data_IF_373279139343
#
_entry.id   IF_373279139343
#
_cell.length_a   1.000
_cell.length_b   1.000
_cell.length_c   1.000
_cell.angle_alpha   90.00
_cell.angle_beta   90.00
_cell.angle_gamma   90.00
#
_symmetry.space_group_name_H-M   'P 1'
#
loop_
_entity.id
_entity.type
_entity.pdbx_description
1 polymer ?
#
# COMPACT_ATOMS: atom_id res chain seq x y z
N UNK A 1 6.41 -10.08 32.07
CA UNK A 1 6.06 -10.88 30.42
C UNK A 1 4.99 -10.21 29.92
N UNK A 2 4.57 -9.05 29.84
CA UNK A 2 3.61 -8.29 28.89
C UNK A 2 3.78 -7.38 28.11
N UNK A 3 3.07 -7.43 27.02
CA UNK A 3 3.51 -6.40 25.99
C UNK A 3 4.28 -6.06 25.26
N UNK A 4 3.78 -6.00 23.22
CA UNK A 4 2.89 -6.03 22.97
C UNK A 4 2.85 -5.90 21.43
N UNK A 5 2.03 -6.45 20.64
CA UNK A 5 2.23 -6.93 19.17
C UNK A 5 0.74 -5.96 18.49
N UNK A 6 1.03 -4.83 18.47
CA UNK A 6 -0.17 -3.60 17.50
C UNK A 6 -0.61 -4.04 16.07
N UNK A 7 0.52 -4.88 15.42
CA UNK A 7 0.17 -4.75 14.22
C UNK A 7 -0.75 -5.94 13.73
N UNK A 8 -1.20 -6.59 14.12
CA UNK A 8 -2.06 -7.86 14.13
C UNK A 8 -3.54 -7.34 13.97
N UNK A 9 -3.61 -6.02 14.82
CA UNK A 9 -5.10 -5.04 15.05
C UNK A 9 -5.23 -4.53 13.59
N UNK A 10 -4.50 -3.84 13.38
CA UNK A 10 -4.73 -2.87 11.53
C UNK A 10 -5.26 -3.49 10.96
N UNK A 11 -4.17 -4.63 10.44
CA UNK A 11 -4.29 -5.37 9.35
C UNK A 11 -5.58 -6.65 9.25
N UNK A 12 -6.00 -6.66 10.52
CA UNK A 12 -6.93 -7.27 10.39
C UNK A 12 -8.70 -6.17 10.22
N UNK A 13 -8.85 -5.04 10.80
CA UNK A 13 -9.66 -4.29 10.54
C UNK A 13 -9.56 -3.66 9.03
N UNK A 14 -8.23 -3.60 8.33
CA UNK A 14 -8.48 -3.10 6.87
C UNK A 14 -8.63 -4.63 5.99
N UNK A 15 -8.67 -5.35 6.17
CA UNK A 15 -9.41 -6.46 5.84
C UNK A 15 -10.77 -7.05 5.58
N UNK A 16 -10.98 -6.55 6.99
CA UNK A 16 -12.42 -6.40 7.35
C UNK A 16 -13.13 -5.29 6.24
N UNK A 17 -12.28 -4.21 6.29
CA UNK A 17 -13.20 -2.91 5.37
C UNK A 17 -13.29 -2.96 4.28
N UNK A 18 -12.39 -4.01 3.72
CA UNK A 18 -12.41 -4.10 2.37
C UNK A 18 -13.34 -5.59 2.24
N UNK A 19 -13.29 -6.61 2.46
CA UNK A 19 -14.47 -7.07 2.35
C UNK A 19 -16.14 -6.86 2.41
N UNK A 20 -16.37 -5.86 3.48
CA UNK A 20 -17.41 -5.12 3.61
C UNK A 20 -17.80 -3.85 2.21
N UNK A 21 -16.30 -3.54 1.90
CA UNK A 21 -16.56 -2.40 0.70
C UNK A 21 -17.01 -3.63 -0.72
N UNK A 22 -16.50 -4.35 -0.76
CA UNK A 22 -16.19 -4.97 -1.85
C UNK A 22 -17.84 -5.66 -1.77
N UNK A 23 -18.41 -6.36 -1.15
CA UNK A 23 -19.68 -6.41 -0.76
C UNK A 23 -20.45 -5.71 -0.82
N UNK A 24 -20.36 -4.49 -0.19
CA UNK A 24 -21.42 -3.23 -0.92
C UNK A 24 -21.43 -3.02 -2.42
N UNK A 25 -20.18 -2.91 -2.93
CA UNK A 25 -20.30 -2.36 -4.27
C UNK A 25 -20.95 -3.37 -5.31
N UNK A 26 -20.32 -4.67 -5.16
CA UNK A 26 -21.24 -5.86 -6.15
C UNK A 26 -22.76 -5.88 -5.29
N UNK A 27 -23.41 -5.77 -4.11
CA UNK A 27 -24.39 -5.76 -4.36
C UNK A 27 -25.20 -4.79 -4.67
N UNK A 28 -24.55 -3.45 -5.17
CA UNK A 28 -24.87 -2.00 -5.93
C UNK A 28 -24.60 -2.60 -7.28
N UNK A 29 -23.40 -3.16 -7.52
CA UNK A 29 -23.55 -3.77 -9.19
C UNK A 29 -24.92 -4.34 -10.02
N UNK A 30 -24.88 -5.06 -8.46
CA UNK A 30 -26.53 -6.49 -9.15
C UNK A 30 -27.54 -5.94 -9.57
N UNK A 31 -27.73 -5.07 -8.20
CA UNK A 31 -28.76 -3.91 -8.37
C UNK A 31 -29.52 -3.29 -9.57
N UNK A 32 -27.90 -2.81 -10.18
CA UNK A 32 -27.93 -1.62 -11.72
C UNK A 32 -28.05 -2.72 -12.58
N UNK A 33 -27.65 -4.08 -12.47
CA UNK A 33 -28.07 -4.98 -13.61
C UNK A 33 -29.59 -5.86 -13.54
N UNK A 34 -29.97 -5.44 -12.56
CA UNK A 34 -31.60 -6.14 -12.32
C UNK A 34 -32.55 -5.31 -12.51
N UNK A 35 -31.79 -3.77 -12.80
CA UNK A 35 -32.47 -2.42 -13.26
C UNK A 35 -33.34 -2.05 -11.84
N UNK A 36 -32.93 -2.19 -11.00
CA UNK A 36 -33.88 -1.98 -9.77
C UNK A 36 -32.96 -0.04 -9.49
N UNK A 37 -31.92 0.07 -9.56
CA UNK A 37 -31.23 1.05 -9.33
C UNK A 37 -31.36 1.83 -10.71
N UNK A 38 -31.94 2.73 -11.32
CA UNK A 38 -32.14 3.43 -12.77
C UNK A 38 -31.63 4.86 -12.21
N UNK A 39 -32.22 5.17 -11.01
CA UNK A 39 -31.53 6.68 -10.83
C UNK A 39 -30.61 6.63 -9.45
N UNK A 40 -29.91 7.87 -9.09
CA UNK A 40 -29.00 8.38 -7.84
C UNK A 40 -29.93 8.13 -6.45
N UNK A 41 -31.04 8.30 -6.88
CA UNK A 41 -31.65 8.49 -5.86
C UNK A 41 -32.32 7.05 -5.28
N UNK A 42 -32.54 5.92 -6.33
CA UNK A 42 -32.93 4.43 -6.11
C UNK A 42 -31.71 4.07 -5.75
N UNK A 43 -30.13 3.87 -6.33
CA UNK A 43 -29.03 3.85 -5.41
C UNK A 43 -28.98 3.94 -4.14
N UNK A 44 -28.95 5.59 -4.00
CA UNK A 44 -28.92 5.89 -2.68
C UNK A 44 -29.78 4.92 -1.23
N UNK A 45 -31.03 4.95 -2.46
CA UNK A 45 -32.15 3.92 -1.29
C UNK A 45 -31.72 2.90 -1.39
N UNK A 46 -31.24 2.08 -2.21
CA UNK A 46 -30.85 0.51 -1.81
C UNK A 46 -29.63 0.36 -0.94
N UNK A 47 -28.71 1.66 -1.03
CA UNK A 47 -27.32 1.06 -0.53
C UNK A 47 -27.51 1.30 0.87
N UNK A 48 -28.55 2.40 1.20
CA UNK A 48 -29.45 2.63 2.88
C UNK A 48 -29.75 1.67 3.18
N UNK A 49 -30.86 0.80 2.24
CA UNK A 49 -31.16 -0.47 3.05
C UNK A 49 -30.24 -1.46 3.21
N UNK A 50 -29.55 -1.86 2.52
CA UNK A 50 -28.63 -2.80 2.15
C UNK A 50 -28.11 -2.85 3.64
N UNK A 51 -27.03 -1.28 4.29
CA UNK A 51 -26.51 -0.85 5.02
C UNK A 51 -27.25 -1.19 6.69
N UNK A 52 -28.32 -1.28 6.48
CA UNK A 52 -29.20 -1.15 7.54
C UNK A 52 -29.87 -2.89 7.52
N UNK A 53 -29.49 -3.86 6.62
CA UNK A 53 -29.59 -5.09 6.45
C UNK A 53 -28.57 -5.92 6.87
N UNK A 54 -27.71 -5.44 6.28
CA UNK A 54 -25.97 -5.78 6.40
C UNK A 54 -25.87 -5.54 8.21
N UNK A 55 -26.14 -4.85 8.83
CA UNK A 55 -25.84 -4.17 10.52
C UNK A 55 -27.05 -5.13 10.91
N UNK A 56 -28.80 -5.29 10.93
CA UNK A 56 -29.07 -6.09 11.37
C UNK A 56 -28.89 -7.53 11.60
N UNK A 57 -27.92 -7.89 10.11
CA UNK A 57 -28.12 -9.58 10.45
C UNK A 57 -26.23 -9.91 11.07
N UNK A 58 -25.55 -8.56 11.17
CA UNK A 58 -24.07 -9.02 11.87
C UNK A 58 -23.67 -9.61 10.64
N UNK A 59 -23.66 -9.33 9.35
CA UNK A 59 -22.79 -10.36 8.59
C UNK A 59 -21.54 -9.80 8.37
N UNK A 60 -20.73 -8.08 9.36
CA UNK A 60 -19.83 -8.12 9.32
C UNK A 60 -19.00 -8.19 10.87
N UNK A 61 -17.69 -8.36 10.54
CA UNK A 61 -16.66 -8.41 11.81
C UNK A 61 -17.37 -6.47 12.91
N UNK A 62 -17.11 -6.84 14.13
CA UNK A 62 -16.99 -5.83 14.93
C UNK A 62 -16.34 -4.38 15.09
N UNK A 63 -15.11 -4.50 14.12
CA UNK A 63 -14.21 -3.57 13.53
C UNK A 63 -14.42 -2.68 12.71
N UNK A 64 -15.45 -2.76 11.60
CA UNK A 64 -16.35 -1.86 10.68
C UNK A 64 -17.19 -1.55 11.41
N UNK A 65 -18.27 -2.25 11.97
CA UNK A 65 -19.47 -1.91 12.82
C UNK A 65 -19.77 -0.21 12.79
N UNK A 66 -18.84 0.30 13.46
CA UNK A 66 -18.76 1.69 13.68
C UNK A 66 -19.03 2.43 12.41
N UNK A 67 -17.93 2.46 11.33
CA UNK A 67 -18.01 2.58 9.84
C UNK A 67 -19.39 2.50 9.21
N UNK A 68 -20.18 1.49 9.29
CA UNK A 68 -21.49 0.97 8.67
C UNK A 68 -22.62 2.36 9.49
N UNK A 69 -22.40 2.65 11.14
CA UNK A 69 -23.07 3.12 11.78
C UNK A 69 -22.98 4.60 11.46
N UNK A 70 -21.76 5.28 10.87
CA UNK A 70 -21.32 6.42 10.22
C UNK A 70 -22.08 6.27 8.90
N UNK A 71 -21.83 5.25 7.96
CA UNK A 71 -22.41 5.41 6.59
C UNK A 71 -23.82 5.43 6.49
N UNK A 72 -25.18 4.89 7.56
CA UNK A 72 -26.13 4.60 7.75
C UNK A 72 -26.40 5.81 8.40
N UNK A 73 -25.96 6.66 9.46
CA UNK A 73 -26.05 8.11 9.44
C UNK A 73 -25.87 9.14 8.59
N UNK A 74 -24.80 9.06 7.85
CA UNK A 74 -24.32 10.12 6.54
C UNK A 74 -25.26 9.81 5.12
N UNK A 75 -26.21 8.96 5.32
CA UNK A 75 -27.08 8.49 4.57
C UNK A 75 -28.48 9.49 4.98
N UNK A 76 -28.68 9.84 5.95
CA UNK A 76 -29.83 9.83 6.70
C UNK A 76 -29.69 11.20 6.47
N UNK A 77 -28.96 11.99 6.78
CA UNK A 77 -28.20 13.83 6.84
C UNK A 77 -28.09 14.12 5.40
N UNK A 78 -27.51 13.67 4.31
CA UNK A 78 -27.27 14.02 3.32
C UNK A 78 -28.24 13.33 1.91
N UNK A 79 -28.80 12.41 2.83
CA UNK A 79 -29.89 11.81 1.43
C UNK A 79 -29.25 11.36 0.22
N UNK A 80 -29.82 11.58 -0.90
CA UNK A 80 -29.03 11.12 -2.56
C UNK A 80 -27.61 11.74 -2.86
N UNK A 81 -27.49 13.74 -1.94
CA UNK A 81 -26.01 14.10 -2.19
C UNK A 81 -24.90 13.54 -1.35
N UNK A 82 -25.64 12.50 -0.27
CA UNK A 82 -23.99 11.60 0.20
C UNK A 82 -23.13 11.15 -0.65
N UNK A 83 -23.81 10.83 -2.19
CA UNK A 83 -23.27 10.08 -3.42
C UNK A 83 -22.36 8.99 -2.68
N UNK A 84 -23.39 8.34 -1.84
CA UNK A 84 -22.63 6.75 -0.94
C UNK A 84 -21.71 5.80 -2.30
N UNK A 85 -22.58 5.41 -3.25
CA UNK A 85 -21.91 4.59 -4.29
C UNK A 85 -20.32 4.92 -4.58
N UNK A 86 -20.41 6.34 -4.98
CA UNK A 86 -18.95 7.55 -5.31
C UNK A 86 -17.84 6.92 -4.31
N UNK A 87 -18.38 7.15 -2.89
CA UNK A 87 -17.92 7.12 -1.60
C UNK A 87 -17.13 5.89 -1.22
N UNK A 88 -18.00 4.68 -1.48
CA UNK A 88 -17.64 3.50 -1.25
C UNK A 88 -16.71 3.07 -2.68
N UNK A 89 -16.59 3.48 -3.58
CA UNK A 89 -15.69 3.03 -5.03
C UNK A 89 -14.58 4.08 -4.89
N UNK A 90 -14.81 5.20 -3.97
CA UNK A 90 -13.29 5.58 -3.84
C UNK A 90 -12.59 4.87 -2.94
N UNK A 91 -13.19 4.55 -1.43
CA UNK A 91 -12.60 4.28 0.06
C UNK A 91 -11.99 2.58 -1.25
N UNK A 92 -13.16 2.03 -1.48
CA UNK A 92 -12.18 0.70 -2.43
C UNK A 92 -11.33 1.24 -3.38
N UNK A 93 -11.19 1.90 -3.93
CA UNK A 93 -9.66 1.91 -4.61
C UNK A 93 -8.88 2.22 -3.87
N UNK A 94 -9.05 3.30 -2.82
CA UNK A 94 -8.00 3.04 -1.85
C UNK A 94 -7.12 2.33 -1.09
N UNK A 95 -8.23 1.30 -0.77
CA UNK A 95 -7.73 0.12 0.12
C UNK A 95 -7.24 -1.20 -1.36
N UNK A 96 -7.62 -0.82 -2.23
CA UNK A 96 -7.10 -1.73 -3.18
C UNK A 96 -5.71 -1.76 -3.88
N UNK A 97 -5.68 -0.20 -3.98
CA UNK A 97 -4.12 0.15 -4.24
C UNK A 97 -3.57 0.32 -2.48
N UNK A 98 -3.68 -1.03 -2.15
CA UNK A 98 -2.44 -1.38 -1.50
C UNK A 98 -1.82 -1.83 -2.80
N UNK A 99 -0.18 -1.29 -2.50
CA UNK A 99 0.87 -2.21 -2.85
C UNK A 99 0.71 -3.82 -2.85
N UNK A 100 0.79 -4.27 -4.21
CA UNK A 100 0.09 -6.10 -3.40
C UNK A 100 0.99 -6.00 -2.04
N UNK A 101 0.22 -6.65 -1.18
CA UNK A 101 1.11 -7.02 -0.04
C UNK A 101 2.53 -7.08 0.17
N UNK A 102 2.86 -8.19 -0.59
CA UNK A 102 4.23 -8.57 -0.58
C UNK A 102 4.83 -8.32 -2.02
N UNK A 103 4.43 -6.99 -3.21
CA UNK A 103 5.06 -6.68 -4.12
C UNK A 103 6.51 -6.19 -4.01
N UNK A 104 7.57 -6.65 -4.76
CA UNK A 104 8.84 -5.62 -4.56
C UNK A 104 8.79 -4.65 -4.14
N UNK A 105 7.83 -3.61 -5.04
CA UNK A 105 8.13 -2.18 -3.85
C UNK A 105 7.57 -2.05 -2.74
N UNK A 106 6.58 -2.77 -2.15
CA UNK A 106 6.22 -2.66 -0.81
C UNK A 106 7.48 -3.69 -0.05
N UNK A 107 8.48 -4.70 -0.58
CA UNK A 107 9.09 -5.19 -0.02
C UNK A 107 10.30 -3.97 0.16
N UNK A 108 10.50 -3.85 -0.92
CA UNK A 108 11.49 -2.63 -0.57
C UNK A 108 11.46 -1.38 0.13
N UNK A 109 10.21 -1.12 0.29
CA UNK A 109 9.87 0.02 1.38
C UNK A 109 9.89 -0.53 2.73
N UNK A 110 9.87 -2.15 3.10
CA UNK A 110 9.70 -2.82 4.33
C UNK A 110 11.44 -2.84 4.38
N UNK A 111 12.46 -3.25 3.26
CA UNK A 111 13.82 -3.03 3.75
C UNK A 111 14.28 -1.56 3.89
N UNK A 112 14.02 -1.14 3.97
CA UNK A 112 14.47 0.92 3.63
C UNK A 112 14.02 1.07 5.53
N UNK A 113 12.96 0.58 6.01
CA UNK A 113 12.21 0.72 6.92
C UNK A 113 13.38 0.07 8.18
N UNK A 114 13.40 -1.25 7.81
CA UNK A 114 14.46 -1.84 8.56
C UNK A 114 15.67 -1.28 9.04
N UNK A 115 16.38 -0.87 7.85
CA UNK A 115 17.58 -0.17 7.25
C UNK A 115 17.57 0.73 8.38
N UNK A 116 16.57 2.19 8.14
CA UNK A 116 16.27 3.41 8.77
C UNK A 116 16.53 3.08 10.70
N UNK A 117 15.57 1.89 11.04
CA UNK A 117 15.70 1.19 12.56
C UNK A 117 17.24 0.90 13.00
N UNK A 118 18.14 0.72 11.77
CA UNK A 118 19.55 0.54 11.98
C UNK A 118 20.41 1.75 12.13
N UNK A 119 20.08 2.90 11.66
CA UNK A 119 20.89 4.02 11.99
C UNK A 119 20.77 4.43 10.46
N UNK A 120 20.89 3.77 8.99
CA UNK A 120 20.57 4.03 7.64
C UNK A 120 20.05 5.24 7.36
N UNK A 121 20.47 5.80 6.50
CA UNK A 121 19.62 7.32 5.54
C UNK A 121 19.52 6.42 4.09
N UNK A 122 18.28 7.38 3.60
CA UNK A 122 17.77 6.68 1.97
C UNK A 122 17.78 7.91 1.85
N UNK A 123 18.47 7.91 0.35
CA UNK A 123 19.03 9.62 -0.28
C UNK A 123 18.59 9.08 -1.76
N UNK A 124 17.46 9.60 -2.01
CA UNK A 124 17.00 10.00 -3.58
C UNK A 124 17.45 10.71 -4.37
N UNK A 125 18.00 10.47 -5.03
CA UNK A 125 19.02 10.95 -5.88
C UNK A 125 18.12 11.36 -7.34
N UNK A 126 18.25 12.36 -7.78
CA UNK A 126 18.35 12.76 -9.29
C UNK A 126 19.42 12.26 -10.26
N UNK A 127 19.08 12.51 -11.53
CA UNK A 127 19.46 11.60 -12.54
C UNK A 127 21.80 12.33 -12.39
N UNK A 128 21.04 13.82 -12.26
CA UNK A 128 22.57 14.34 -12.44
C UNK A 128 23.34 13.80 -11.15
N UNK A 129 22.87 13.68 -10.00
CA UNK A 129 23.60 13.51 -9.19
C UNK A 129 24.05 11.97 -8.92
N UNK A 130 23.14 11.18 -9.44
CA UNK A 130 23.77 9.48 -9.52
C UNK A 130 24.88 9.32 -10.44
N UNK A 131 24.90 10.06 -11.82
CA UNK A 131 26.08 10.00 -12.36
C UNK A 131 27.29 10.39 -11.70
N UNK A 132 27.04 11.27 -10.87
CA UNK A 132 28.45 12.26 -10.26
C UNK A 132 28.66 11.03 -9.07
N UNK A 133 27.94 10.52 -8.35
CA UNK A 133 27.71 9.25 -7.12
C UNK A 133 28.24 8.24 -7.70
N UNK A 134 28.12 7.96 -8.73
CA UNK A 134 28.75 6.80 -9.32
C UNK A 134 30.42 6.11 -9.74
N UNK A 135 31.00 7.76 -9.61
CA UNK A 135 32.33 8.03 -9.98
C UNK A 135 32.90 8.60 -8.70
N UNK A 136 32.49 8.51 -7.79
CA UNK A 136 32.82 8.96 -6.56
C UNK A 136 32.51 8.64 -5.52
N UNK A 137 33.71 8.02 -4.41
CA UNK A 137 33.27 7.49 -3.15
C UNK A 137 32.88 8.57 -2.12
N UNK A 138 31.66 8.00 -2.13
CA UNK A 138 30.72 8.77 -1.19
C UNK A 138 31.14 8.40 -0.04
N UNK A 139 31.33 9.66 1.06
CA UNK A 139 31.76 9.38 2.08
C UNK A 139 30.57 9.83 2.76
N UNK A 140 29.61 9.11 3.89
CA UNK A 140 27.78 9.77 4.07
C UNK A 140 28.50 9.61 5.79
N UNK A 141 28.07 10.85 6.33
CA UNK A 141 28.76 10.47 7.91
C UNK A 141 27.60 9.24 8.73
N UNK A 142 26.52 8.94 8.20
CA UNK A 142 25.77 7.74 8.62
C UNK A 142 25.80 6.57 6.91
N UNK A 143 25.79 4.95 7.13
CA UNK A 143 25.52 4.21 6.54
C UNK A 143 24.42 4.56 5.57
N UNK A 144 24.36 4.79 4.26
CA UNK A 144 22.91 5.12 3.44
C UNK A 144 22.65 4.24 2.54
N UNK A 145 21.32 4.04 1.96
CA UNK A 145 21.18 3.58 0.44
C UNK A 145 20.50 4.47 -0.32
N UNK A 146 21.06 4.47 -1.77
CA UNK A 146 20.83 5.64 -2.55
C UNK A 146 19.92 5.15 -3.59
N UNK A 147 18.86 5.48 -4.09
CA UNK A 147 18.07 5.27 -4.81
C UNK A 147 18.02 6.48 -6.13
N UNK A 148 17.69 6.09 -7.44
CA UNK A 148 17.44 6.97 -8.35
C UNK A 148 15.91 7.14 -8.02
N UNK A 149 15.59 8.34 -8.21
CA UNK A 149 14.32 8.10 -8.20
C UNK A 149 13.51 8.44 -9.12
N UNK A 150 14.04 8.54 -10.23
CA UNK A 150 13.33 8.13 -11.56
C UNK A 150 12.90 6.15 -11.84
N UNK A 151 13.99 5.40 -11.41
CA UNK A 151 13.83 4.26 -11.22
C UNK A 151 12.78 4.15 -10.12
N UNK A 152 12.09 5.02 -9.04
CA UNK A 152 11.22 4.26 -8.61
C UNK A 152 9.26 4.30 -9.12
N UNK A 153 9.55 4.87 -10.84
CA UNK A 153 8.84 5.06 -11.47
C UNK A 153 9.00 4.07 -12.51
N UNK A 154 10.02 4.42 -13.38
CA UNK A 154 10.24 3.60 -14.65
C UNK A 154 10.33 2.11 -14.14
N UNK A 155 10.61 1.38 -13.35
CA UNK A 155 11.32 -0.08 -12.90
C UNK A 155 9.94 -0.82 -12.30
N UNK A 156 8.83 0.39 -11.42
CA UNK A 156 7.97 -0.64 -10.83
C UNK A 156 6.51 -0.68 -11.83
N UNK A 157 5.75 -1.11 -11.85
CA UNK A 157 4.36 -1.35 -12.55
C UNK A 157 3.56 -0.39 -11.28
N UNK A 158 2.42 -0.17 -11.92
CA UNK A 158 1.22 0.51 -11.22
C UNK A 158 0.44 -0.62 -10.25
N UNK A 159 0.96 -1.60 -9.99
CA UNK A 159 0.88 -2.68 -9.19
C UNK A 159 1.89 -2.98 -7.96
N UNK A 160 3.46 -2.11 -8.08
CA UNK A 160 4.22 -2.57 -7.66
C UNK A 160 5.30 -3.48 -7.82
N UNK A 161 4.93 -4.42 -9.36
CA UNK A 161 5.76 -5.33 -9.65
C UNK A 161 7.23 -4.77 -9.80
N UNK A 162 8.39 -5.15 -9.81
CA UNK A 162 9.73 -4.96 -10.56
C UNK A 162 9.67 -5.37 -12.18
N UNK A 163 9.66 -4.46 -12.70
CA UNK A 163 9.11 -4.72 -14.49
C UNK A 163 10.58 -4.67 -14.52
N UNK A 164 11.71 -3.85 -14.26
CA UNK A 164 12.78 -3.55 -15.17
C UNK A 164 13.90 -3.75 -13.74
N UNK A 165 14.88 -4.28 -13.80
CA UNK A 165 16.22 -4.07 -13.08
C UNK A 165 16.45 -3.11 -12.31
N UNK A 166 17.10 -2.76 -11.24
CA UNK A 166 16.83 -1.52 -10.22
C UNK A 166 18.45 -0.98 -9.46
N UNK A 167 18.82 0.04 -9.83
CA UNK A 167 20.17 -0.46 -9.52
C UNK A 167 20.06 0.58 -7.99
N UNK A 168 20.91 0.03 -7.00
CA UNK A 168 20.85 0.98 -6.11
C UNK A 168 22.75 1.20 -5.28
N UNK A 169 22.79 2.06 -4.52
CA UNK A 169 24.10 2.29 -3.82
C UNK A 169 23.99 2.37 -2.52
N UNK A 170 25.26 1.37 -2.08
CA UNK A 170 25.58 1.92 -0.10
C UNK A 170 26.36 2.11 -0.06
N UNK A 171 26.66 2.80 1.07
CA UNK A 171 27.99 3.62 1.87
C UNK A 171 28.16 2.78 3.30
N UNK A 172 27.37 1.88 3.57
CA UNK A 172 27.30 1.17 4.51
C UNK A 172 27.67 -0.51 4.70
N UNK A 173 27.43 -1.24 5.43
CA UNK A 173 27.97 -2.59 5.11
C UNK A 173 27.28 -3.19 4.23
N UNK A 174 27.63 -4.10 3.38
CA UNK A 174 27.12 -5.00 2.63
C UNK A 174 26.52 -6.03 3.11
N UNK A 175 26.81 -6.25 4.22
CA UNK A 175 26.19 -7.63 4.99
C UNK A 175 25.03 -7.33 5.87
N UNK A 176 24.92 -5.89 6.40
CA UNK A 176 23.78 -5.39 6.71
C UNK A 176 22.53 -5.51 5.88
N UNK A 177 23.11 -4.96 4.27
CA UNK A 177 21.97 -4.28 3.50
C UNK A 177 21.67 -5.96 2.86
N UNK A 178 22.67 -6.82 2.64
CA UNK A 178 21.76 -7.87 2.26
C UNK A 178 21.17 -9.01 3.58
N UNK A 179 21.44 -8.77 4.62
CA UNK A 179 20.71 -8.92 5.56
C UNK A 179 18.82 -8.70 5.29
N UNK A 180 19.17 -7.45 5.34
CA UNK A 180 17.30 -6.77 5.13
C UNK A 180 16.98 -7.20 3.92
N UNK A 181 17.75 -7.04 2.71
CA UNK A 181 17.26 -7.75 1.87
C UNK A 181 16.36 -8.99 1.38
N UNK A 182 17.21 -9.64 1.97
CA UNK A 182 17.19 -10.97 2.15
C UNK A 182 15.90 -11.58 3.25
N UNK A 183 15.91 -10.76 4.51
CA UNK A 183 14.88 -11.06 5.46
C UNK A 183 13.43 -10.53 4.45
N UNK A 184 13.67 -9.83 3.76
CA UNK A 184 12.34 -9.44 2.84
C UNK A 184 11.87 -10.20 1.38
N UNK A 185 13.24 -11.02 1.59
CA UNK A 185 12.96 -11.78 0.10
C UNK A 185 13.53 -11.24 -1.26
N UNK A 186 14.01 -10.29 -1.35
CA UNK A 186 14.24 -9.24 -2.27
C UNK A 186 15.76 -9.76 -2.98
N UNK A 187 16.11 -10.14 -4.21
CA UNK A 187 17.60 -10.72 -4.71
C UNK A 187 18.10 -9.20 -4.80
N UNK A 188 19.44 -9.13 -4.59
CA UNK A 188 20.46 -8.03 -4.40
C UNK A 188 21.57 -8.79 -5.37
N UNK A 189 21.76 -8.34 -6.49
CA UNK A 189 23.89 -8.45 -7.24
C UNK A 189 24.36 -7.18 -6.24
N UNK A 190 25.78 -7.81 -6.45
CA UNK A 190 26.96 -7.13 -6.44
C UNK A 190 27.29 -6.55 -7.53
N UNK A 191 27.84 -5.92 -8.05
CA UNK A 191 28.52 -5.25 -9.40
C UNK A 191 29.87 -5.64 -8.64
N UNK A 192 31.16 -6.36 -9.60
CA UNK A 192 32.47 -6.67 -8.69
C UNK A 192 33.48 -5.37 -8.84
N UNK A 193 32.75 -4.48 -9.81
CA UNK A 193 33.91 -3.83 -10.00
C UNK A 193 33.63 -2.00 -9.18
N UNK A 194 32.67 -2.00 -8.35
CA UNK A 194 32.89 -1.14 -6.79
C UNK A 194 32.04 -2.11 -6.25
N UNK A 195 32.48 -1.91 -4.47
CA UNK A 195 31.36 -3.00 -3.58
C UNK A 195 30.72 -1.85 -2.93
N UNK A 196 30.33 -1.04 -3.81
CA UNK A 196 28.82 -0.50 -3.05
C UNK A 196 28.04 -0.03 -4.28
N UNK A 197 27.77 -0.80 -4.98
CA UNK A 197 27.04 -0.97 -6.20
C UNK A 197 26.29 -2.47 -6.43
N UNK A 198 24.77 -2.63 -6.16
CA UNK A 198 23.71 -3.14 -6.57
C UNK A 198 22.59 -2.91 -7.06
N UNK A 199 22.17 -4.49 -7.74
CA UNK A 199 21.14 -4.03 -8.50
C UNK A 199 20.02 -5.32 -7.98
N UNK A 200 18.74 -4.38 -7.75
CA UNK A 200 17.94 -5.40 -7.75
C UNK A 200 17.12 -6.46 -8.81
N UNK A 201 16.81 -7.27 -8.85
CA UNK A 201 16.43 -8.06 -9.62
C UNK A 201 15.36 -8.89 -8.96
N UNK A 202 14.49 -9.39 -10.20
CA UNK A 202 13.20 -10.44 -9.36
C UNK A 202 13.82 -11.77 -9.47
#
# INVERSE_FOLDING_TARGET
>A
MNNSRPDINHQQKMADTEHFLWCALIALHLSRIDGKTPSPLMEHIFLQNWLVTAKKQRRFPQTVAKDIDYLIQLSRDLGPSAKLGQRLDTLWKTSIIRPQEDSPLSRLTRVIRILKCQGWSDITLKQRSWTAVKHVDINTEAPAIFILGIDLVECFSDAGDLTKSMDILSTGDADILFNAFKTEGLTIKIHSKKQSYFTIEN
#
